data_IF_308372926145
#
_entry.id   IF_308372926145
#
_cell.length_a   1.000
_cell.length_b   1.000
_cell.length_c   1.000
_cell.angle_alpha   90.00
_cell.angle_beta   90.00
_cell.angle_gamma   90.00
#
_symmetry.space_group_name_H-M   'P 1'
#
loop_
_entity.id
_entity.type
_entity.pdbx_description
1 polymer ?
#
# COMPACT_ATOMS: atom_id res chain seq x y z
N UNK A 1 -21.11 47.90 -12.23
CA UNK A 1 -20.65 47.03 -13.12
C UNK A 1 -19.29 46.22 -12.67
N UNK A 2 -18.73 46.83 -11.61
CA UNK A 2 -17.38 46.20 -11.09
C UNK A 2 -17.50 45.12 -10.34
N UNK A 3 -18.92 45.18 -9.46
CA UNK A 3 -18.97 44.52 -8.26
C UNK A 3 -19.08 43.13 -8.65
N UNK A 4 -19.39 42.85 -10.13
CA UNK A 4 -19.78 41.49 -10.25
C UNK A 4 -18.49 40.65 -10.60
N UNK A 5 -17.17 41.50 -11.59
CA UNK A 5 -15.96 41.23 -12.06
C UNK A 5 -15.30 40.40 -10.46
N UNK A 6 -15.42 41.32 -9.44
CA UNK A 6 -14.76 40.63 -8.07
C UNK A 6 -15.38 39.50 -7.41
N UNK A 7 -16.35 38.98 -7.63
CA UNK A 7 -17.21 37.50 -7.43
C UNK A 7 -16.99 36.86 -8.26
N UNK A 8 -16.55 36.76 -9.45
CA UNK A 8 -16.50 36.08 -10.25
C UNK A 8 -14.99 35.57 -10.23
N UNK A 9 -14.16 36.19 -10.07
CA UNK A 9 -12.22 35.85 -9.51
C UNK A 9 -12.43 34.97 -8.33
N UNK A 10 -13.37 35.69 -7.26
CA UNK A 10 -13.11 35.05 -6.07
C UNK A 10 -13.56 33.66 -6.45
N UNK A 11 -14.49 33.38 -7.04
CA UNK A 11 -14.84 32.03 -6.91
C UNK A 11 -14.19 31.15 -7.83
N UNK A 12 -13.06 31.57 -8.96
CA UNK A 12 -12.41 30.86 -9.73
C UNK A 12 -10.72 30.35 -8.82
N UNK A 13 -10.52 31.22 -7.87
CA UNK A 13 -9.94 30.96 -6.94
C UNK A 13 -10.03 29.90 -5.93
N UNK A 14 -11.50 29.91 -5.64
CA UNK A 14 -11.52 28.85 -4.98
C UNK A 14 -11.86 27.25 -5.27
N UNK A 15 -12.20 27.33 -6.52
CA UNK A 15 -12.13 26.00 -7.59
C UNK A 15 -10.80 25.36 -8.06
N UNK A 16 -9.59 26.49 -7.96
CA UNK A 16 -8.32 26.49 -8.06
C UNK A 16 -7.59 25.61 -6.63
N UNK A 17 -8.40 25.83 -5.18
CA UNK A 17 -7.60 25.00 -4.15
C UNK A 17 -8.36 24.55 -3.93
N UNK A 18 -9.24 23.64 -4.83
CA UNK A 18 -9.95 22.20 -4.00
C UNK A 18 -9.03 21.56 -5.52
N UNK A 19 -8.68 21.72 -6.45
CA UNK A 19 -8.29 21.08 -7.44
C UNK A 19 -6.75 20.89 -7.72
N UNK A 20 -5.69 21.11 -6.31
CA UNK A 20 -4.28 20.54 -5.54
C UNK A 20 -4.56 19.10 -6.15
N UNK A 21 -4.19 18.89 -7.09
CA UNK A 21 -3.55 17.08 -7.25
C UNK A 21 -2.75 16.97 -5.78
N UNK A 22 -2.77 16.39 -4.88
CA UNK A 22 -2.10 15.74 -4.45
C UNK A 22 -1.03 15.31 -5.03
N UNK A 23 0.19 15.74 -5.14
CA UNK A 23 1.16 15.56 -5.90
C UNK A 23 2.00 13.91 -5.48
N UNK A 24 1.20 12.87 -6.35
CA UNK A 24 2.25 12.27 -7.21
C UNK A 24 2.93 10.88 -5.88
N UNK A 25 2.79 10.91 -4.78
CA UNK A 25 3.39 10.25 -3.86
C UNK A 25 2.56 9.09 -3.73
N UNK A 26 2.27 8.19 -4.91
CA UNK A 26 1.93 7.09 -3.98
C UNK A 26 2.44 6.62 -3.04
N UNK A 27 1.06 5.39 -1.96
CA UNK A 27 2.13 5.15 -0.84
C UNK A 27 3.25 4.16 -0.48
N UNK A 28 3.56 4.96 0.21
CA UNK A 28 4.91 4.54 0.95
C UNK A 28 5.33 2.61 0.90
N UNK A 29 5.85 2.58 0.45
CA UNK A 29 6.07 0.72 0.32
C UNK A 29 6.72 0.49 1.99
N UNK A 30 6.74 -0.55 2.46
CA UNK A 30 7.38 -1.06 3.67
C UNK A 30 7.83 -2.57 3.47
N UNK A 31 9.28 -2.94 3.35
CA UNK A 31 9.07 -4.30 3.84
C UNK A 31 9.14 -4.68 4.43
N UNK A 32 8.33 -6.13 4.68
CA UNK A 32 7.95 -6.68 5.83
C UNK A 32 8.01 -8.47 6.06
N UNK A 33 8.77 -8.99 6.90
CA UNK A 33 9.15 -10.68 6.86
C UNK A 33 8.46 -11.31 7.81
N UNK A 34 7.52 -12.32 7.54
CA UNK A 34 7.09 -12.97 8.69
C UNK A 34 6.84 -14.41 8.37
N UNK A 35 7.11 -15.94 8.49
CA UNK A 35 7.13 -16.83 9.24
C UNK A 35 5.78 -17.27 8.30
N UNK A 36 5.91 -18.19 7.61
CA UNK A 36 5.01 -18.64 6.73
C UNK A 36 4.05 -19.77 7.67
N UNK A 37 2.69 -20.02 7.37
CA UNK A 37 2.18 -20.88 8.59
C UNK A 37 2.29 -22.20 8.58
N UNK A 38 2.42 -22.87 9.28
CA UNK A 38 2.27 -24.43 9.21
C UNK A 38 3.37 -24.85 9.28
N UNK A 39 5.14 -24.28 8.73
CA UNK A 39 5.97 -24.51 8.35
C UNK A 39 6.34 -25.72 6.85
N UNK A 40 5.36 -25.54 6.02
CA UNK A 40 5.39 -26.01 4.86
C UNK A 40 6.21 -24.88 3.60
N UNK A 41 6.58 -25.74 2.83
CA UNK A 41 7.99 -25.43 1.98
C UNK A 41 7.18 -24.36 1.00
N UNK A 42 7.16 -23.03 0.70
CA UNK A 42 6.74 -22.17 -0.08
C UNK A 42 5.90 -22.97 -1.66
N UNK A 43 6.46 -24.24 -2.26
CA UNK A 43 6.07 -24.88 -3.32
C UNK A 43 5.05 -23.92 -4.57
N UNK A 44 4.20 -24.31 -5.27
CA UNK A 44 3.61 -23.64 -5.93
C UNK A 44 3.15 -22.18 -5.64
N UNK A 45 1.98 -22.65 -5.00
CA UNK A 45 1.08 -21.64 -4.30
C UNK A 45 1.50 -20.57 -3.02
N UNK A 46 2.82 -20.98 -2.45
CA UNK A 46 3.84 -20.21 -1.65
C UNK A 46 2.90 -19.03 -1.60
N UNK A 47 3.22 -18.34 -2.41
CA UNK A 47 3.04 -16.38 -3.05
C UNK A 47 1.64 -16.21 -2.32
N UNK A 48 0.85 -16.92 -2.78
CA UNK A 48 -0.68 -17.04 -2.77
C UNK A 48 -0.97 -17.19 -1.13
N UNK A 49 -0.19 -17.78 -0.42
CA UNK A 49 -0.34 -18.64 1.02
C UNK A 49 0.15 -16.82 1.92
N UNK A 50 1.17 -16.22 1.30
CA UNK A 50 2.05 -15.12 1.55
C UNK A 50 1.16 -13.76 1.89
N UNK A 51 0.35 -14.06 0.73
CA UNK A 51 -0.73 -12.48 0.30
C UNK A 51 -1.50 -12.82 1.64
N UNK A 52 -2.03 -14.40 1.64
CA UNK A 52 -3.48 -14.80 2.60
C UNK A 52 -3.15 -14.01 4.13
N UNK A 53 -1.73 -15.08 4.54
CA UNK A 53 -1.37 -14.85 5.95
C UNK A 53 -1.23 -12.90 6.16
N UNK A 54 -0.54 -12.45 5.23
CA UNK A 54 -0.27 -10.55 5.08
C UNK A 54 -1.58 -10.31 5.61
N UNK A 55 -2.83 -10.67 4.43
CA UNK A 55 -4.35 -9.79 4.79
C UNK A 55 -4.71 -10.24 6.08
N UNK A 56 -4.20 -11.32 6.39
CA UNK A 56 -4.91 -11.80 7.98
C UNK A 56 -3.82 -10.69 9.06
N UNK A 57 -2.55 -10.47 8.93
CA UNK A 57 -1.70 -10.24 10.24
C UNK A 57 -1.83 -8.44 10.08
N UNK A 58 -1.91 -7.91 8.92
CA UNK A 58 -2.02 -6.46 8.72
C UNK A 58 -3.21 -5.61 8.47
N UNK A 59 -3.98 -4.54 9.13
CA UNK A 59 -4.83 -3.67 8.79
C UNK A 59 -4.92 -3.63 7.51
N UNK A 60 -6.47 -3.28 7.16
CA UNK A 60 -6.67 -3.17 5.79
C UNK A 60 -5.65 -1.49 4.92
N UNK A 61 -5.30 -0.90 5.73
CA UNK A 61 -4.72 0.40 5.97
C UNK A 61 -3.46 -0.01 5.09
N UNK A 62 -2.51 -1.29 5.54
CA UNK A 62 -1.50 -1.66 5.24
C UNK A 62 -1.71 -2.71 4.16
N UNK A 63 -2.06 -2.16 2.89
CA UNK A 63 -2.60 -3.60 2.00
C UNK A 63 -1.26 -3.80 1.44
N UNK A 64 -0.82 -4.95 1.71
CA UNK A 64 0.27 -6.17 0.52
C UNK A 64 0.46 -5.53 -0.18
N UNK A 65 1.72 -5.79 -0.72
CA UNK A 65 1.99 -5.67 -2.03
C UNK A 65 3.08 -6.69 -2.35
N UNK A 66 3.63 -6.96 -3.58
CA UNK A 66 4.82 -7.68 -3.94
C UNK A 66 5.23 -8.90 -2.70
N UNK A 67 4.13 -9.69 -2.42
CA UNK A 67 4.51 -10.94 -1.83
C UNK A 67 5.68 -11.89 -2.29
N UNK A 68 6.10 -12.59 -1.91
CA UNK A 68 6.83 -13.63 -2.35
C UNK A 68 7.19 -14.64 -1.11
N UNK A 69 7.47 -15.75 -1.31
CA UNK A 69 7.64 -16.82 -0.15
C UNK A 69 9.13 -17.26 -0.43
N UNK A 70 9.99 -17.52 0.18
CA UNK A 70 11.42 -18.05 0.24
C UNK A 70 11.61 -19.32 1.13
N UNK A 71 11.68 -19.95 0.83
CA UNK A 71 12.80 -21.62 1.30
C UNK A 71 14.11 -21.17 2.42
N UNK A 72 13.83 -20.63 3.35
CA UNK A 72 15.51 -20.05 4.41
C UNK A 72 15.53 -21.24 5.15
N UNK A 73 16.14 -22.13 4.86
CA UNK A 73 17.40 -22.91 5.26
C UNK A 73 18.12 -22.06 6.14
N UNK A 74 18.21 -22.74 7.75
CA UNK A 74 18.05 -24.08 8.36
C UNK A 74 16.56 -24.27 8.55
N UNK A 75 15.93 -22.96 9.16
CA UNK A 75 14.49 -23.31 9.92
C UNK A 75 13.57 -21.94 9.24
N UNK A 76 12.34 -22.30 8.89
CA UNK A 76 10.76 -21.51 8.51
C UNK A 76 11.28 -21.14 7.24
N UNK A 77 10.26 -21.57 6.31
CA UNK A 77 10.38 -20.73 4.92
C UNK A 77 9.52 -19.48 5.37
N UNK A 78 9.89 -18.63 4.83
CA UNK A 78 9.53 -17.15 5.36
C UNK A 78 8.92 -16.37 4.21
N UNK A 79 7.93 -15.33 4.32
CA UNK A 79 7.31 -14.75 3.57
C UNK A 79 8.03 -13.34 3.75
N UNK A 80 8.30 -12.72 2.76
CA UNK A 80 8.68 -11.32 2.09
C UNK A 80 7.60 -10.95 1.11
N UNK A 81 6.67 -9.20 2.42
CA UNK A 81 5.86 -8.79 1.15
C UNK A 81 5.94 -7.37 1.82
N UNK A 82 5.82 -6.59 0.57
CA UNK A 82 6.14 -4.84 1.10
C UNK A 82 4.20 -4.71 1.51
N UNK A 83 4.17 -3.84 2.36
CA UNK A 83 2.93 -3.38 2.76
C UNK A 83 2.70 -1.63 2.46
N UNK A 84 1.66 -1.37 2.48
CA UNK A 84 1.09 0.03 2.22
C UNK A 84 1.67 0.67 3.93
N UNK A 85 2.90 2.03 3.99
CA UNK A 85 2.91 2.73 5.03
C UNK A 85 2.82 3.66 4.68
N UNK A 86 3.17 4.46 5.95
CA UNK A 86 3.36 6.13 5.66
C UNK A 86 4.86 6.34 6.01
#
# INVERSE_FOLDING_TARGET
>A
MSKSIVLSLLCMTIFLGLSTPSQGQGPSLCPVTFPLPDGNACGSDGNFRCINEALRRYPASSMPQKCSCSDARPKTDECQCSIVCQ
#
